data_IF_102945122550
#
_entry.id   IF_102945122550
#
_cell.length_a   1.000
_cell.length_b   1.000
_cell.length_c   1.000
_cell.angle_alpha   90.00
_cell.angle_beta   90.00
_cell.angle_gamma   90.00
#
_symmetry.space_group_name_H-M   'P 1'
#
loop_
_entity.id
_entity.type
_entity.pdbx_description
1 polymer ?
#
# COMPACT_ATOMS: atom_id res chain seq x y z
N UNK A 1 41.65 6.34 -25.04
CA UNK A 1 40.55 6.48 -24.03
C UNK A 1 39.23 5.80 -24.39
N UNK A 2 39.31 4.70 -23.75
CA UNK A 2 38.17 3.80 -24.05
C UNK A 2 36.83 4.54 -23.96
N UNK A 3 35.90 4.98 -24.80
CA UNK A 3 34.36 5.07 -25.06
C UNK A 3 33.88 4.35 -24.05
N UNK A 4 33.43 5.24 -22.60
CA UNK A 4 32.31 4.40 -21.97
C UNK A 4 31.14 4.99 -21.65
N UNK A 5 31.10 6.03 -22.57
CA UNK A 5 29.54 6.72 -22.55
C UNK A 5 28.87 5.71 -23.17
N UNK A 6 29.48 4.85 -24.64
CA UNK A 6 28.42 3.69 -24.95
C UNK A 6 28.75 2.34 -24.55
N UNK A 7 28.70 2.10 -23.84
CA UNK A 7 29.44 1.22 -23.11
C UNK A 7 27.68 0.48 -22.09
N UNK A 8 27.22 -0.78 -22.67
CA UNK A 8 26.06 -1.30 -21.36
C UNK A 8 25.80 -0.96 -20.36
N UNK A 9 27.20 -1.10 -19.39
CA UNK A 9 27.20 -0.22 -18.37
C UNK A 9 26.23 1.25 -18.12
N UNK A 10 27.32 1.92 -18.79
CA UNK A 10 26.87 3.36 -19.15
C UNK A 10 25.20 3.51 -19.13
N UNK A 11 24.32 2.62 -19.92
CA UNK A 11 23.05 2.41 -20.35
C UNK A 11 22.20 1.91 -18.66
N UNK A 12 22.72 0.88 -18.46
CA UNK A 12 22.28 0.11 -16.79
C UNK A 12 22.49 1.43 -16.14
N UNK A 13 23.73 2.03 -15.81
CA UNK A 13 23.74 3.33 -15.06
C UNK A 13 22.32 4.38 -15.25
N UNK A 14 22.27 4.86 -16.55
CA UNK A 14 21.57 5.93 -16.54
C UNK A 14 19.82 5.41 -16.65
N UNK A 15 19.80 3.97 -16.96
CA UNK A 15 18.41 3.47 -16.64
C UNK A 15 17.89 3.38 -15.36
N UNK A 16 19.02 2.86 -14.58
CA UNK A 16 18.92 3.25 -12.42
C UNK A 16 18.35 4.33 -12.20
N UNK A 17 19.57 5.29 -12.66
CA UNK A 17 19.01 6.97 -11.93
C UNK A 17 17.91 7.59 -12.70
N UNK A 18 17.01 6.72 -13.63
CA UNK A 18 15.76 7.59 -13.73
C UNK A 18 14.94 6.65 -13.08
N UNK A 19 14.73 5.70 -12.91
CA UNK A 19 13.84 5.11 -11.74
C UNK A 19 14.44 3.72 -10.75
N UNK A 20 15.40 4.28 -9.95
CA UNK A 20 16.02 3.68 -8.72
C UNK A 20 15.25 2.74 -8.04
N UNK A 21 13.95 2.92 -7.85
CA UNK A 21 13.25 2.21 -6.68
C UNK A 21 12.82 1.13 -7.59
N UNK A 22 13.08 0.79 -8.68
CA UNK A 22 12.27 -0.32 -9.82
C UNK A 22 13.25 -1.21 -10.19
N UNK A 23 14.65 -0.52 -9.98
CA UNK A 23 16.12 -1.75 -10.21
C UNK A 23 16.28 -2.36 -9.09
N UNK A 24 15.96 -1.38 -7.62
CA UNK A 24 16.13 -1.96 -6.35
C UNK A 24 14.91 -2.94 -5.92
N UNK A 25 13.61 -3.09 -6.65
CA UNK A 25 13.05 -4.11 -6.35
C UNK A 25 13.90 -5.11 -6.78
N UNK A 26 13.76 -5.37 -8.36
CA UNK A 26 14.29 -6.10 -9.05
C UNK A 26 15.50 -6.96 -8.32
N UNK A 27 16.51 -6.11 -7.98
CA UNK A 27 17.52 -6.63 -7.66
C UNK A 27 17.95 -7.11 -5.96
N UNK A 28 16.79 -7.13 -4.83
CA UNK A 28 16.06 -6.97 -3.85
C UNK A 28 16.81 -8.24 -3.66
N UNK A 29 17.63 -8.59 -2.75
CA UNK A 29 18.14 -9.91 -2.21
C UNK A 29 17.64 -10.24 -1.11
N UNK A 30 16.97 -9.83 0.00
CA UNK A 30 16.28 -10.58 1.28
C UNK A 30 14.72 -9.17 1.13
N UNK A 31 13.84 -9.65 2.29
CA UNK A 31 12.46 -8.64 2.16
C UNK A 31 12.78 -7.17 2.79
N UNK A 32 13.70 -7.32 3.70
CA UNK A 32 14.12 -5.69 3.79
C UNK A 32 14.13 -4.78 2.68
N UNK A 33 15.37 -4.80 2.03
CA UNK A 33 15.69 -4.24 0.43
C UNK A 33 14.35 -4.04 -0.40
N UNK A 34 13.58 -5.30 -0.33
CA UNK A 34 12.37 -5.40 -1.20
C UNK A 34 10.88 -4.35 -0.35
N UNK A 35 11.00 -4.67 0.56
CA UNK A 35 10.23 -3.47 1.40
C UNK A 35 10.46 -2.59 1.16
N UNK A 36 11.56 -1.97 1.04
CA UNK A 36 12.00 -0.11 1.22
C UNK A 36 11.84 -0.05 -0.20
N UNK A 37 12.07 -0.67 -1.29
CA UNK A 37 11.98 -0.23 -2.85
C UNK A 37 10.60 -0.34 -3.16
N UNK A 38 9.57 -1.61 -3.03
CA UNK A 38 8.30 -1.87 -2.56
C UNK A 38 7.42 -0.58 -2.14
N UNK A 39 8.02 -0.23 -0.84
CA UNK A 39 7.27 1.62 -0.27
C UNK A 39 7.51 2.64 -1.14
N UNK A 40 8.68 2.94 -2.01
CA UNK A 40 8.85 4.20 -2.65
C UNK A 40 7.83 3.93 -4.29
N UNK A 41 7.59 2.59 -4.31
CA UNK A 41 6.68 2.59 -5.54
C UNK A 41 5.71 2.83 -5.08
N UNK A 42 4.83 2.11 -4.29
CA UNK A 42 3.34 1.91 -3.58
C UNK A 42 3.24 3.87 -2.92
N UNK A 43 4.54 4.49 -2.30
CA UNK A 43 4.14 5.99 -2.54
C UNK A 43 3.73 7.00 -3.65
N UNK A 44 4.71 6.64 -5.13
CA UNK A 44 4.44 6.60 -6.24
C UNK A 44 2.49 6.56 -6.83
N UNK A 45 2.40 5.53 -6.27
CA UNK A 45 1.21 4.56 -6.74
C UNK A 45 0.32 6.08 -6.12
N UNK A 46 0.09 5.54 -4.91
CA UNK A 46 -0.91 6.52 -3.84
C UNK A 46 -0.64 8.48 -3.91
N UNK A 47 0.31 8.53 -4.31
CA UNK A 47 0.40 9.97 -4.93
C UNK A 47 -0.32 10.76 -5.90
N UNK A 48 -0.38 9.20 -7.14
CA UNK A 48 -0.74 9.21 -8.45
C UNK A 48 -2.72 9.48 -7.96
N UNK A 49 -2.98 8.59 -7.01
CA UNK A 49 -4.23 8.43 -6.88
C UNK A 49 -4.61 9.87 -6.39
N UNK A 50 -3.81 10.15 -5.01
CA UNK A 50 -4.57 11.09 -4.40
C UNK A 50 -4.69 12.55 -5.48
N UNK A 51 -3.18 13.17 -6.70
CA UNK A 51 -3.78 13.85 -7.65
C UNK A 51 -5.29 13.83 -8.37
N UNK A 52 -5.68 12.92 -8.06
CA UNK A 52 -6.70 12.68 -9.47
C UNK A 52 -7.58 12.08 -8.24
N UNK A 53 -7.85 12.54 -7.07
CA UNK A 53 -8.75 12.22 -6.23
C UNK A 53 -10.05 12.69 -6.79
N UNK A 54 -10.64 13.59 -7.18
CA UNK A 54 -11.57 14.14 -8.04
C UNK A 54 -12.07 13.34 -9.23
N UNK A 55 -11.76 12.56 -9.89
CA UNK A 55 -11.76 11.92 -10.87
C UNK A 55 -12.47 10.50 -10.00
N UNK A 56 -11.87 10.13 -9.11
CA UNK A 56 -12.22 9.00 -8.28
C UNK A 56 -13.32 9.32 -7.01
N UNK A 57 -14.07 10.29 -7.02
CA UNK A 57 -14.65 10.13 -5.97
C UNK A 57 -15.86 9.80 -5.78
N UNK A 58 -16.33 9.33 -6.90
CA UNK A 58 -17.57 7.90 -6.92
C UNK A 58 -17.26 6.68 -6.70
N UNK A 59 -15.48 5.97 -7.15
CA UNK A 59 -15.19 4.94 -6.81
C UNK A 59 -15.58 4.25 -5.48
N UNK A 60 -16.29 3.08 -5.24
CA UNK A 60 -16.62 2.17 -4.23
C UNK A 60 -14.91 1.59 -3.99
N UNK A 61 -14.86 0.89 -3.03
CA UNK A 61 -13.57 0.36 -2.35
C UNK A 61 -12.77 -0.32 -3.92
N UNK A 62 -13.50 -1.63 -4.47
CA UNK A 62 -12.64 -2.37 -5.29
C UNK A 62 -12.45 -1.61 -6.70
N UNK A 63 -13.11 -0.21 -7.29
CA UNK A 63 -12.83 0.78 -7.79
C UNK A 63 -11.87 1.48 -7.88
N UNK A 64 -11.57 2.28 -6.21
CA UNK A 64 -10.12 2.37 -5.78
C UNK A 64 -8.77 1.64 -5.92
N UNK A 65 -9.34 0.44 -5.44
CA UNK A 65 -8.77 -0.88 -5.79
C UNK A 65 -7.72 -1.14 -6.77
N UNK A 66 -8.87 -0.82 -7.99
CA UNK A 66 -8.52 -1.11 -9.17
C UNK A 66 -7.13 -0.06 -10.11
N UNK A 67 -7.69 1.22 -9.51
CA UNK A 67 -6.88 2.44 -10.14
C UNK A 67 -5.32 2.42 -9.19
N UNK A 68 -5.80 1.45 -7.37
CA UNK A 68 -4.03 1.81 -7.08
C UNK A 68 -3.22 0.39 -8.18
N UNK A 69 -4.00 -0.74 -8.19
CA UNK A 69 -3.37 -2.01 -8.58
C UNK A 69 -3.00 -1.64 -10.21
N UNK A 70 -3.65 -0.74 -10.82
CA UNK A 70 -2.87 -0.54 -12.14
C UNK A 70 -1.89 0.31 -12.25
N UNK A 71 -1.84 1.57 -11.19
CA UNK A 71 -0.71 2.34 -10.51
C UNK A 71 0.53 1.50 -9.87
N UNK A 72 0.24 0.26 -9.40
CA UNK A 72 1.44 -0.19 -8.89
C UNK A 72 2.31 -1.22 -9.90
N UNK A 73 1.20 -1.50 -10.77
CA UNK A 73 1.80 -2.26 -11.49
C UNK A 73 2.37 -2.01 -12.77
N UNK A 74 3.94 -2.77 -12.82
CA UNK A 74 4.85 -2.12 -13.74
C UNK A 74 5.50 -3.33 -13.72
N UNK A 75 6.71 -3.72 -14.65
CA UNK A 75 7.16 -4.87 -15.43
C UNK A 75 8.18 -5.60 -14.38
N UNK A 76 7.51 -6.70 -13.85
CA UNK A 76 8.30 -7.68 -12.44
C UNK A 76 7.14 -7.25 -11.82
N UNK A 77 6.16 -6.63 -11.26
CA UNK A 77 5.58 -6.75 -10.33
C UNK A 77 4.14 -6.69 -10.71
N UNK A 78 3.31 -8.14 -10.50
CA UNK A 78 2.25 -8.52 -11.48
C UNK A 78 1.21 -7.77 -9.70
N UNK A 79 0.56 -6.77 -10.21
CA UNK A 79 -0.64 -6.73 -9.42
C UNK A 79 -2.42 -6.90 -9.87
N UNK A 80 -2.69 -7.83 -8.94
CA UNK A 80 -4.59 -8.36 -9.21
C UNK A 80 -4.87 -7.60 -7.99
N UNK A 81 -6.39 -7.85 -8.67
CA UNK A 81 -7.40 -7.49 -7.86
C UNK A 81 -8.63 -8.61 -7.79
N UNK A 82 -9.26 -8.72 -6.84
CA UNK A 82 -10.52 -9.80 -6.20
C UNK A 82 -9.88 -11.32 -6.51
N UNK A 83 -8.66 -11.44 -6.08
CA UNK A 83 -8.20 -13.02 -6.40
C UNK A 83 -8.73 -13.90 -5.40
N UNK A 84 -9.24 -15.10 -5.39
CA UNK A 84 -10.05 -15.90 -4.64
C UNK A 84 -8.51 -16.41 -4.00
N UNK A 85 -8.28 -16.59 -2.48
CA UNK A 85 -7.03 -17.14 -1.90
C UNK A 85 -7.74 -17.01 -0.39
N UNK A 86 -8.50 -18.01 -0.52
CA UNK A 86 -9.25 -18.53 0.72
C UNK A 86 -10.19 -17.62 1.49
N UNK A 87 -10.66 -16.74 0.20
CA UNK A 87 -12.04 -15.55 -0.07
C UNK A 87 -11.23 -14.56 -0.80
N UNK A 88 -12.16 -13.33 -0.79
CA UNK A 88 -12.16 -12.41 -1.72
C UNK A 88 -10.45 -11.36 -1.32
N UNK A 89 -9.33 -11.77 -1.55
CA UNK A 89 -8.72 -10.69 -1.54
C UNK A 89 -8.28 -9.55 -2.18
N UNK A 90 -8.24 -8.69 -1.30
CA UNK A 90 -8.94 -6.80 -2.56
C UNK A 90 -7.33 -6.66 -3.51
N UNK A 91 -6.40 -6.77 -3.06
CA UNK A 91 -5.37 -7.40 -3.49
C UNK A 91 -4.08 -8.22 -3.18
N UNK A 92 -3.44 -8.58 -4.32
CA UNK A 92 -2.69 -10.06 -4.31
C UNK A 92 -1.26 -9.37 -5.33
N UNK A 93 -0.23 -9.20 -4.77
CA UNK A 93 1.14 -8.53 -5.37
C UNK A 93 1.92 -9.12 -5.43
N UNK A 94 2.63 -9.64 -6.33
CA UNK A 94 3.61 -10.73 -6.82
C UNK A 94 4.83 -10.26 -7.33
N UNK A 95 6.30 -10.40 -7.14
CA UNK A 95 7.62 -9.91 -7.90
C UNK A 95 7.49 -11.18 -8.55
N UNK A 96 7.50 -10.57 -9.99
CA UNK A 96 7.62 -11.89 -10.65
C UNK A 96 9.43 -12.38 -11.39
N UNK A 97 9.63 -13.37 -11.28
CA UNK A 97 10.95 -14.29 -11.42
C UNK A 97 11.68 -13.86 -10.31
N UNK A 98 11.49 -13.49 -9.35
CA UNK A 98 12.16 -13.69 -8.10
C UNK A 98 12.26 -14.68 -7.41
N UNK A 99 13.44 -15.40 -6.90
CA UNK A 99 13.69 -15.83 -6.05
C UNK A 99 14.31 -16.17 -4.31
N UNK A 100 13.83 -16.75 -3.09
CA UNK A 100 12.20 -16.58 -3.19
C UNK A 100 11.44 -15.61 -3.95
N UNK A 101 10.03 -16.55 -3.78
CA UNK A 101 8.70 -15.65 -4.47
C UNK A 101 8.33 -15.22 -3.82
N UNK A 102 7.88 -13.53 -3.70
CA UNK A 102 7.73 -12.64 -2.88
C UNK A 102 6.05 -12.10 -3.39
N UNK A 103 5.55 -12.24 -2.73
CA UNK A 103 4.33 -12.08 -2.62
C UNK A 103 3.72 -11.24 -1.56
N UNK A 104 2.72 -10.13 -1.57
CA UNK A 104 2.03 -9.60 -0.51
C UNK A 104 0.68 -9.43 -0.46
N UNK A 105 -0.16 -9.60 0.04
CA UNK A 105 -1.52 -9.59 0.41
C UNK A 105 -2.10 -7.81 0.97
N UNK A 106 -2.87 -7.71 -0.20
CA UNK A 106 -3.81 -6.07 0.51
C UNK A 106 -4.77 -6.41 0.57
N UNK A 107 -5.44 -5.23 1.37
CA UNK A 107 -6.77 -5.40 2.46
C UNK A 107 -7.20 -4.11 1.78
N UNK A 108 -8.13 -3.35 1.17
CA UNK A 108 -8.66 -2.01 1.30
C UNK A 108 -10.30 -1.72 1.89
N UNK A 109 -10.47 -0.54 2.71
CA UNK A 109 -11.38 -0.01 2.81
C UNK A 109 -11.56 1.52 2.59
N UNK A 110 -12.75 2.46 2.47
CA UNK A 110 -13.45 3.55 2.64
C UNK A 110 -13.01 3.78 3.97
N UNK A 111 -12.83 5.02 4.63
CA UNK A 111 -12.68 5.13 6.01
C UNK A 111 -13.62 5.31 6.40
N UNK A 112 -14.15 4.49 7.37
CA UNK A 112 -15.88 4.62 8.24
C UNK A 112 -14.93 4.34 9.78
N UNK A 113 -13.78 4.57 10.28
CA UNK A 113 -13.47 4.88 11.71
C UNK A 113 -12.36 3.50 11.88
N UNK A 114 -11.72 3.47 13.27
CA UNK A 114 -11.10 1.84 13.84
C UNK A 114 -11.73 1.12 13.96
N UNK A 115 -12.69 0.80 14.15
CA UNK A 115 -13.24 -0.62 14.32
C UNK A 115 -13.47 -1.30 12.74
N UNK A 116 -13.77 -0.47 11.75
CA UNK A 116 -13.86 -0.41 10.20
C UNK A 116 -12.57 -1.07 9.93
N UNK A 117 -11.67 -0.46 9.85
CA UNK A 117 -10.14 -0.58 9.36
C UNK A 117 -9.67 -1.94 10.05
N UNK A 118 -10.03 -1.93 11.51
CA UNK A 118 -9.54 -3.46 12.51
C UNK A 118 -10.32 -4.68 11.70
N UNK A 119 -11.58 -4.58 11.22
CA UNK A 119 -12.53 -5.18 10.70
C UNK A 119 -11.81 -5.96 8.95
N UNK A 120 -11.32 -4.85 8.25
CA UNK A 120 -10.11 -5.43 7.38
C UNK A 120 -8.94 -5.93 7.68
N UNK A 121 -8.35 -5.51 8.81
CA UNK A 121 -7.52 -6.35 8.91
C UNK A 121 -7.46 -7.41 9.41
N UNK A 122 -8.39 -7.96 10.46
CA UNK A 122 -8.67 -9.00 10.76
C UNK A 122 -9.37 -9.81 9.50
N UNK A 123 -9.47 -9.84 8.17
CA UNK A 123 -9.97 -10.43 6.88
C UNK A 123 -8.74 -10.71 6.69
N UNK A 124 -7.67 -9.76 6.31
CA UNK A 124 -6.47 -10.42 5.67
C UNK A 124 -5.46 -10.98 6.28
N UNK A 125 -5.41 -10.82 8.07
CA UNK A 125 -4.79 -11.83 8.99
C UNK A 125 -5.08 -13.44 9.23
N UNK A 126 -6.68 -13.40 9.35
CA UNK A 126 -7.36 -14.49 9.92
C UNK A 126 -7.73 -15.33 8.72
N UNK A 127 -8.28 -14.56 7.52
CA UNK A 127 -8.88 -15.48 6.11
C UNK A 127 -8.00 -15.22 4.83
N UNK A 128 -7.23 -14.54 4.47
CA UNK A 128 -6.16 -14.31 3.54
C UNK A 128 -4.67 -14.99 4.07
N UNK A 129 -4.25 -14.85 4.81
CA UNK A 129 -2.88 -14.84 4.80
C UNK A 129 -2.47 -16.15 5.55
N UNK A 130 -1.94 -16.88 5.01
CA UNK A 130 -0.87 -18.15 5.46
C UNK A 130 -0.07 -17.97 6.27
N UNK A 131 0.59 -16.94 6.17
CA UNK A 131 1.78 -16.82 6.76
C UNK A 131 3.24 -17.03 5.91
N UNK A 132 3.34 -17.36 4.91
CA UNK A 132 4.32 -17.46 3.90
C UNK A 132 4.15 -16.51 3.07
N UNK A 133 3.43 -15.35 3.38
CA UNK A 133 3.39 -13.85 2.62
C UNK A 133 4.43 -12.89 3.25
N UNK A 134 5.14 -12.19 2.61
CA UNK A 134 5.89 -11.05 3.00
C UNK A 134 4.80 -10.03 4.13
N UNK A 135 5.10 -8.82 4.40
CA UNK A 135 4.44 -7.37 4.51
C UNK A 135 3.14 -7.64 4.31
N UNK A 136 2.20 -7.41 4.92
CA UNK A 136 0.90 -7.33 4.18
C UNK A 136 0.64 -5.87 4.05
N UNK A 137 -0.81 -5.54 3.59
CA UNK A 137 -1.07 -4.04 3.33
C UNK A 137 -3.28 -3.80 4.15
N UNK A 138 -3.31 -2.59 4.58
CA UNK A 138 -4.58 -1.76 4.98
C UNK A 138 -4.55 -0.91 4.13
N UNK A 139 -4.92 -0.44 3.13
CA UNK A 139 -5.06 0.54 2.66
C UNK A 139 -6.63 1.03 2.88
N UNK A 140 -6.31 2.31 3.63
CA UNK A 140 -7.27 3.17 4.35
C UNK A 140 -7.58 4.57 3.01
N UNK A 141 -8.87 4.00 1.95
CA UNK A 141 -9.09 6.03 1.05
C UNK A 141 -9.64 6.89 1.98
N UNK A 142 -9.53 8.13 2.55
CA UNK A 142 -9.98 8.59 3.39
C UNK A 142 -10.47 9.60 2.48
N UNK A 143 -11.70 9.99 2.04
CA UNK A 143 -12.29 10.84 1.48
C UNK A 143 -12.93 12.01 2.35
N UNK A 144 -13.11 12.09 3.44
CA UNK A 144 -12.70 13.18 4.77
C UNK A 144 -11.99 13.73 4.83
N UNK A 145 -12.30 14.99 5.25
CA UNK A 145 -11.07 16.00 6.17
C UNK A 145 -10.44 15.38 6.66
N UNK A 146 -9.33 16.16 7.03
CA UNK A 146 -8.66 15.71 8.40
C UNK A 146 -7.97 14.50 8.38
N UNK A 147 -6.91 13.70 7.16
CA UNK A 147 -6.74 12.60 7.26
C UNK A 147 -5.69 11.96 7.82
N UNK A 148 -4.53 13.18 8.50
CA UNK A 148 -3.71 12.85 9.68
C UNK A 148 -4.65 12.85 11.16
N UNK A 149 -5.39 13.30 11.80
CA UNK A 149 -6.58 12.45 12.26
C UNK A 149 -6.67 11.50 12.25
N UNK A 150 -7.25 11.64 11.32
CA UNK A 150 -8.23 9.88 11.14
C UNK A 150 -7.43 8.85 11.06
N UNK A 151 -6.65 9.05 10.66
CA UNK A 151 -5.54 7.43 10.64
C UNK A 151 -4.64 8.05 12.12
N UNK A 152 -4.09 8.37 13.06
CA UNK A 152 -4.14 8.89 14.37
C UNK A 152 -5.01 8.43 14.97
N UNK A 153 -6.50 8.50 14.83
CA UNK A 153 -7.50 7.73 15.57
C UNK A 153 -7.41 6.59 15.17
N UNK A 154 -6.96 5.93 13.89
CA UNK A 154 -6.83 4.45 13.99
C UNK A 154 -5.67 3.91 14.84
N UNK A 155 -4.81 4.75 14.51
CA UNK A 155 -3.31 4.40 15.10
C UNK A 155 -3.47 4.20 16.63
N UNK A 156 -4.29 4.93 16.84
CA UNK A 156 -4.16 5.22 18.78
C UNK A 156 -5.17 4.24 19.40
N UNK A 157 -6.52 4.11 18.63
CA UNK A 157 -7.14 2.51 18.92
C UNK A 157 -6.46 0.80 19.10
N UNK A 158 -5.50 1.17 17.24
CA UNK A 158 -4.77 -0.31 17.26
C UNK A 158 -3.81 0.05 18.22
N UNK A 159 -3.51 0.54 18.87
CA UNK A 159 -1.82 0.88 20.10
C UNK A 159 -2.74 0.32 21.47
N UNK A 160 -4.02 1.60 21.80
CA UNK A 160 -4.91 0.74 22.43
C UNK A 160 -4.95 -0.67 22.87
N UNK A 161 -5.79 -1.07 22.20
CA UNK A 161 -6.79 -2.49 22.14
C UNK A 161 -5.86 -3.46 21.55
N UNK A 162 -4.63 -3.08 20.75
CA UNK A 162 -3.90 -4.50 20.18
C UNK A 162 -4.72 -5.38 19.75
N UNK A 163 -5.32 -5.08 18.92
CA UNK A 163 -6.66 -6.11 17.95
C UNK A 163 -5.57 -6.89 17.31
N UNK A 164 -6.14 -8.59 16.85
CA UNK A 164 -5.99 -9.58 16.12
C UNK A 164 -4.30 -9.68 16.35
N UNK A 165 -4.36 -10.64 17.68
CA UNK A 165 -2.91 -9.99 18.52
C UNK A 165 -1.51 -9.55 17.95
N UNK A 166 -2.00 -8.29 17.79
CA UNK A 166 -1.00 -7.30 17.84
C UNK A 166 0.06 -7.19 19.11
N UNK A 167 1.26 -6.83 18.46
CA UNK A 167 2.76 -7.03 19.34
C UNK A 167 3.10 -5.34 19.65
N UNK A 168 2.77 -5.35 20.73
CA UNK A 168 3.44 -3.70 21.11
C UNK A 168 2.91 -2.50 20.54
N UNK A 169 3.03 -1.22 20.80
CA UNK A 169 2.49 -0.33 20.13
C UNK A 169 3.43 -0.28 18.17
N UNK A 170 2.39 0.04 17.39
CA UNK A 170 2.88 0.38 16.25
C UNK A 170 3.92 1.23 16.36
N UNK A 171 4.47 1.16 15.40
CA UNK A 171 5.81 2.10 14.69
C UNK A 171 5.71 3.10 13.30
N UNK A 172 6.24 4.10 13.05
CA UNK A 172 5.66 5.20 12.04
C UNK A 172 6.59 3.90 10.15
N UNK A 173 5.65 4.07 9.67
CA UNK A 173 5.67 3.51 8.41
C UNK A 173 6.84 5.56 7.38
N UNK A 174 7.38 4.93 6.68
CA UNK A 174 8.25 5.93 6.06
C UNK A 174 6.91 6.85 4.87
N UNK A 175 6.11 6.42 4.25
CA UNK A 175 4.87 7.08 3.62
C UNK A 175 4.10 8.04 4.62
N UNK A 176 3.56 9.17 4.32
CA UNK A 176 2.65 10.22 5.06
C UNK A 176 1.38 9.03 5.40
N UNK A 177 0.98 9.45 6.77
CA UNK A 177 -0.19 9.18 7.55
C UNK A 177 -0.38 7.32 7.28
N UNK A 178 1.04 7.18 7.41
CA UNK A 178 1.00 5.36 7.63
C UNK A 178 1.47 5.37 8.61
N UNK A 179 1.34 3.50 9.18
CA UNK A 179 2.13 3.12 9.98
C UNK A 179 2.06 1.90 10.38
N UNK A 180 2.91 1.11 11.11
CA UNK A 180 3.47 0.03 11.08
C UNK A 180 3.10 -1.29 12.24
N UNK A 181 2.51 -1.85 11.92
CA UNK A 181 2.03 -2.70 13.13
C UNK A 181 2.61 -4.09 13.10
N UNK A 182 2.68 -5.36 14.68
CA UNK A 182 3.63 -6.37 13.99
C UNK A 182 2.31 -7.30 14.76
N UNK A 183 1.86 -8.60 14.09
CA UNK A 183 0.54 -9.14 14.67
C UNK A 183 1.33 -10.71 14.88
N UNK A 184 1.18 -11.44 15.66
CA UNK A 184 1.00 -12.91 16.00
C UNK A 184 -0.01 -13.96 15.21
N UNK A 185 0.41 -14.41 13.95
CA UNK A 185 -0.04 -15.27 13.28
C UNK A 185 -0.15 -16.47 13.37
N UNK A 186 -1.05 -17.40 13.27
CA UNK A 186 -1.99 -18.65 13.42
C UNK A 186 -1.05 -19.51 13.02
N UNK A 187 -0.04 -19.17 12.13
CA UNK A 187 0.96 -19.98 11.68
C UNK A 187 2.53 -20.50 12.73
N UNK A 188 2.21 -19.45 13.92
CA UNK A 188 3.15 -18.95 14.61
C UNK A 188 4.41 -18.08 14.81
N UNK A 189 4.23 -17.47 13.36
CA UNK A 189 5.81 -16.67 13.32
C UNK A 189 5.05 -15.02 13.39
N UNK A 190 5.76 -14.04 13.37
CA UNK A 190 4.85 -12.72 13.66
C UNK A 190 5.30 -12.54 12.20
N UNK A 191 3.85 -11.75 11.89
CA UNK A 191 3.55 -10.54 10.54
C UNK A 191 3.38 -9.05 10.55
N UNK A 192 4.13 -8.74 10.03
CA UNK A 192 4.28 -7.04 9.77
C UNK A 192 2.83 -6.74 8.92
N UNK A 193 2.40 -5.67 9.43
CA UNK A 193 1.38 -4.88 8.20
C UNK A 193 1.49 -3.45 8.07
N UNK A 194 1.39 -3.11 6.81
CA UNK A 194 1.71 -1.64 6.50
C UNK A 194 0.20 -1.17 6.14
N UNK A 195 -0.27 -0.20 6.98
CA UNK A 195 -1.36 0.81 7.50
C UNK A 195 -1.12 1.80 6.37
N UNK A 196 -1.38 1.99 5.10
CA UNK A 196 -1.49 3.09 4.50
C UNK A 196 -2.91 4.24 4.22
N UNK A 197 -2.33 5.24 5.04
CA UNK A 197 -3.95 6.06 4.26
C UNK A 197 -3.33 6.59 3.07
N UNK A 198 -4.69 7.24 2.38
CA UNK A 198 -4.73 7.38 1.19
C UNK A 198 -5.67 8.65 0.84
N UNK A 199 -5.00 9.94 0.96
CA UNK A 199 -6.36 11.00 1.10
C UNK A 199 -7.19 11.38 -0.37
N UNK A 200 -8.26 11.55 -0.40
CA UNK A 200 -9.29 11.20 -1.46
C UNK A 200 -9.79 12.71 -1.12
N UNK A 201 -9.80 13.20 -0.13
CA UNK A 201 -10.68 14.50 0.06
C UNK A 201 -10.27 15.65 -1.23
N UNK A 202 -10.78 16.17 -1.98
CA UNK A 202 -11.02 17.16 -2.79
C UNK A 202 -11.95 18.24 -2.07
N UNK A 203 -11.59 19.30 -1.77
CA UNK A 203 -12.54 20.53 -0.86
C UNK A 203 -13.33 20.98 -2.46
N UNK A 204 -14.73 20.75 -1.81
CA UNK A 204 -15.79 21.33 -2.69
C UNK A 204 -15.28 22.89 -3.15
N UNK A 205 -15.12 23.29 -4.35
CA UNK A 205 -15.14 24.43 -4.79
C UNK A 205 -16.55 25.14 -4.24
N UNK A 206 -15.98 26.14 -3.57
CA UNK A 206 -16.79 27.30 -3.10
C UNK A 206 -17.84 28.05 -4.06
N UNK A 207 -17.41 27.69 -5.06
CA UNK A 207 -17.09 28.26 -6.57
C UNK A 207 -18.93 28.15 -7.50
N UNK A 208 -20.15 27.75 -6.58
CA UNK A 208 -21.28 27.49 -6.64
C UNK A 208 -22.20 27.96 -6.43
N UNK A 209 -21.88 29.27 -5.04
CA UNK A 209 -23.16 30.08 -4.92
C UNK A 209 -22.46 31.62 -5.53
N UNK A 210 -23.20 31.69 -6.58
CA UNK A 210 -23.58 33.09 -6.90
C UNK A 210 -23.63 33.30 -8.56
N UNK A 211 -25.21 33.32 -8.41
CA UNK A 211 -25.73 33.25 -10.25
C UNK A 211 -26.78 32.02 -9.88
N UNK A 212 -27.79 32.04 -9.77
CA UNK A 212 -28.93 33.09 -10.24
C UNK A 212 -30.04 34.11 -9.43
N UNK A 213 -30.24 35.13 -9.64
CA UNK A 213 -31.75 35.61 -9.46
C UNK A 213 -32.52 35.12 -10.54
#
# INVERSE_FOLDING_TARGET
MTDTENSLFALFLLAKSKAPSYFELLSAKNEIEFDKAFDAILEDAVIKIEQNGKNYANLNENGLTGVLAAALSIPGLTVTQETNSNGHVDLVIEADHCSPKRRKLGEAKIYNGPAYHVSGLDQLLNRYTTGREGRGLVITYVKKKNISVLMDEIRNYMDTNLPCNQKGASTNHTLKWSFLSIHTHSCGEDLQISHIGCNLFFGQDLSSRDGEQ
#
